data_IF_294379678203
#
_entry.id   IF_294379678203
#
_cell.length_a   1.000
_cell.length_b   1.000
_cell.length_c   1.000
_cell.angle_alpha   90.00
_cell.angle_beta   90.00
_cell.angle_gamma   90.00
#
_symmetry.space_group_name_H-M   'P 1'
#
loop_
_entity.id
_entity.type
_entity.pdbx_description
1 polymer ?
#
# COMPACT_ATOMS: atom_id res chain seq x y z
N UNK A 1 -20.01 40.03 38.41
CA UNK A 1 -20.36 38.68 37.59
C UNK A 1 -19.18 37.59 37.54
N UNK A 2 -19.20 36.45 37.16
CA UNK A 2 -18.77 35.03 37.49
C UNK A 2 -17.21 35.14 36.75
N UNK A 3 -16.06 34.55 37.25
CA UNK A 3 -15.50 33.60 36.41
C UNK A 3 -15.51 32.45 36.09
N UNK A 4 -14.94 31.76 34.87
CA UNK A 4 -14.73 30.41 34.12
C UNK A 4 -15.33 29.89 33.24
N UNK A 5 -14.50 29.65 32.39
CA UNK A 5 -14.61 28.20 31.19
C UNK A 5 -13.41 28.30 29.88
N UNK A 6 -12.35 27.91 30.43
CA UNK A 6 -11.62 26.58 30.20
C UNK A 6 -11.47 26.05 29.35
N UNK A 7 -9.83 26.13 28.89
CA UNK A 7 -9.00 25.60 27.82
C UNK A 7 -10.06 24.12 27.36
N UNK A 8 -9.62 24.46 25.48
CA UNK A 8 -9.13 23.30 25.15
C UNK A 8 -8.35 23.49 24.03
N UNK A 9 -6.65 23.38 24.16
CA UNK A 9 -5.80 22.85 23.11
C UNK A 9 -6.50 21.83 22.47
N UNK A 10 -7.00 21.19 21.30
CA UNK A 10 -7.30 20.71 20.45
C UNK A 10 -5.90 20.74 18.71
N UNK A 11 -4.85 20.82 18.88
CA UNK A 11 -4.03 19.89 19.45
C UNK A 11 -4.54 18.69 18.79
N UNK A 12 -4.98 18.49 17.39
CA UNK A 12 -4.81 17.52 16.46
C UNK A 12 -4.42 17.62 15.81
N UNK A 13 -3.18 17.59 15.51
CA UNK A 13 -2.20 17.80 13.89
C UNK A 13 -2.45 16.13 14.04
N UNK A 14 -2.69 16.01 12.82
CA UNK A 14 -2.93 14.48 12.15
C UNK A 14 -1.38 14.07 12.07
N UNK A 15 -0.61 12.97 13.21
CA UNK A 15 0.13 12.45 13.08
C UNK A 15 0.38 11.64 12.58
N UNK A 16 1.30 12.11 11.08
CA UNK A 16 1.79 10.68 10.32
C UNK A 16 2.84 9.87 11.09
N UNK A 17 1.67 9.27 11.87
CA UNK A 17 2.31 8.04 12.43
C UNK A 17 3.91 7.27 11.73
N UNK A 18 4.76 7.99 12.30
CA UNK A 18 6.25 7.61 11.89
C UNK A 18 5.95 6.27 11.63
N UNK A 19 6.61 5.25 10.46
CA UNK A 19 6.49 3.96 10.04
C UNK A 19 8.02 3.71 10.54
N UNK A 20 7.57 2.65 11.68
CA UNK A 20 8.80 2.36 11.76
C UNK A 20 9.94 1.32 11.12
N UNK A 21 11.07 1.38 11.29
CA UNK A 21 12.05 0.28 10.31
C UNK A 21 11.54 -1.18 10.35
N UNK A 22 10.92 -1.81 11.24
CA UNK A 22 10.25 -2.88 11.25
C UNK A 22 9.18 -3.15 9.65
N UNK A 23 8.10 -1.79 10.03
CA UNK A 23 7.25 -1.73 9.34
C UNK A 23 7.11 -1.73 7.93
N UNK A 24 8.85 -0.74 7.56
CA UNK A 24 9.43 -0.65 6.25
C UNK A 24 9.70 -1.70 5.47
N UNK A 25 10.52 -2.74 6.33
CA UNK A 25 11.19 -4.18 6.08
C UNK A 25 9.66 -5.15 5.91
N UNK A 26 8.52 -5.38 6.80
CA UNK A 26 7.44 -6.17 6.29
C UNK A 26 7.16 -5.50 5.25
N UNK A 27 6.68 -4.38 4.84
CA UNK A 27 6.08 -3.52 3.60
C UNK A 27 7.04 -3.67 2.37
N UNK A 28 8.18 -3.86 2.60
CA UNK A 28 9.52 -4.19 1.34
C UNK A 28 8.95 -5.78 0.88
N UNK A 29 9.30 -6.85 2.50
CA UNK A 29 8.62 -8.18 2.27
C UNK A 29 7.92 -8.35 1.05
N UNK A 30 6.39 -8.06 1.76
CA UNK A 30 5.24 -8.13 0.86
C UNK A 30 5.37 -7.32 -0.61
N UNK A 31 5.78 -6.25 -0.77
CA UNK A 31 6.23 -6.22 -2.20
C UNK A 31 7.10 -7.19 -2.80
N UNK A 32 8.10 -7.79 -2.71
CA UNK A 32 9.04 -8.00 -2.79
C UNK A 32 7.53 -9.59 -3.39
N UNK A 33 7.32 -10.20 -2.42
CA UNK A 33 6.37 -11.64 -2.79
C UNK A 33 5.83 -11.33 -3.37
N UNK A 34 5.01 -10.33 -3.32
CA UNK A 34 3.77 -9.76 -4.89
C UNK A 34 4.43 -9.81 -6.00
N UNK A 35 5.93 -9.28 -6.19
CA UNK A 35 6.14 -8.92 -7.60
C UNK A 35 6.91 -10.18 -8.00
N UNK A 36 7.45 -11.24 -6.84
CA UNK A 36 7.14 -12.97 -7.57
C UNK A 36 6.22 -13.48 -7.68
N UNK A 37 4.81 -13.10 -7.21
CA UNK A 37 3.73 -13.51 -7.64
C UNK A 37 3.57 -13.07 -8.93
N UNK A 38 3.58 -11.97 -9.49
CA UNK A 38 3.48 -11.12 -10.61
C UNK A 38 4.25 -12.34 -11.74
N UNK A 39 6.02 -12.25 -11.50
CA UNK A 39 6.42 -13.17 -12.51
C UNK A 39 6.46 -14.19 -12.89
N UNK A 40 5.81 -15.19 -11.54
CA UNK A 40 5.13 -16.88 -11.77
C UNK A 40 3.88 -16.72 -12.63
N UNK A 41 2.70 -15.68 -12.30
CA UNK A 41 1.94 -15.66 -13.38
C UNK A 41 2.08 -15.20 -14.61
N UNK A 42 3.01 -14.59 -15.17
CA UNK A 42 2.94 -14.09 -16.16
C UNK A 42 4.13 -14.97 -17.03
N UNK A 43 4.42 -15.93 -16.75
CA UNK A 43 5.56 -17.02 -17.17
C UNK A 43 4.56 -18.24 -17.27
N UNK A 44 3.24 -18.19 -17.03
CA UNK A 44 2.65 -19.04 -17.32
C UNK A 44 2.07 -19.50 -18.74
N UNK A 45 1.97 -20.77 -19.23
CA UNK A 45 1.36 -20.51 -20.80
C UNK A 45 -0.14 -19.83 -21.10
N UNK A 46 -0.87 -19.69 -20.33
CA UNK A 46 -2.14 -19.12 -20.42
C UNK A 46 -2.04 -17.40 -20.26
N UNK A 47 -1.14 -16.97 -19.99
CA UNK A 47 -1.00 -15.49 -20.01
C UNK A 47 -0.55 -14.98 -21.54
N UNK A 48 0.28 -15.93 -22.36
CA UNK A 48 0.95 -15.62 -23.47
C UNK A 48 -0.50 -15.77 -24.13
N UNK A 49 -1.62 -16.46 -24.11
CA UNK A 49 -2.74 -16.43 -24.89
C UNK A 49 -3.76 -15.41 -24.45
N UNK A 50 -3.74 -14.43 -23.49
CA UNK A 50 -4.28 -12.80 -23.40
C UNK A 50 -4.21 -12.24 -24.54
N UNK A 51 -5.51 -11.73 -25.20
CA UNK A 51 -5.60 -10.94 -25.79
C UNK A 51 -5.14 -9.50 -25.42
N UNK A 52 -5.19 -9.08 -24.17
CA UNK A 52 -4.82 -7.93 -23.51
C UNK A 52 -3.83 -7.97 -22.10
N UNK A 53 -2.43 -8.02 -22.73
CA UNK A 53 -1.84 -8.99 -21.75
C UNK A 53 -1.63 -7.45 -21.17
N UNK A 54 -1.16 -6.71 -21.53
CA UNK A 54 -1.02 -4.80 -21.26
C UNK A 54 -1.91 -4.66 -20.35
N UNK A 55 -2.64 -4.52 -20.71
CA UNK A 55 -4.14 -4.05 -19.26
C UNK A 55 -4.54 -5.01 -18.04
N UNK A 56 -3.94 -6.16 -18.71
CA UNK A 56 -3.79 -7.42 -17.56
C UNK A 56 -3.02 -6.99 -16.27
N UNK A 57 -1.39 -7.04 -16.85
CA UNK A 57 -0.30 -6.30 -16.09
C UNK A 57 -0.75 -5.20 -15.47
N UNK A 58 -0.68 -4.00 -16.10
CA UNK A 58 -1.63 -2.62 -15.23
C UNK A 58 -2.47 -2.65 -13.88
N UNK A 59 -3.32 -4.03 -13.92
CA UNK A 59 -4.58 -4.37 -12.99
C UNK A 59 -3.72 -4.73 -11.58
N UNK A 60 -2.74 -5.85 -12.34
CA UNK A 60 -1.81 -6.98 -11.61
C UNK A 60 -0.73 -5.89 -10.73
N UNK A 61 -0.16 -5.21 -11.32
CA UNK A 61 0.74 -3.80 -10.47
C UNK A 61 -0.04 -2.92 -9.59
N UNK A 62 -1.70 -2.39 -10.34
CA UNK A 62 -2.05 -1.55 -9.54
C UNK A 62 -2.67 -2.01 -8.16
N UNK A 63 -2.63 -3.63 -8.20
CA UNK A 63 -3.22 -4.76 -7.09
C UNK A 63 -2.46 -4.86 -5.92
N UNK A 64 -0.89 -4.73 -6.69
CA UNK A 64 0.13 -5.29 -5.96
C UNK A 64 1.17 -3.70 -5.06
N UNK A 65 0.31 -2.71 -5.61
CA UNK A 65 0.70 -1.44 -4.85
C UNK A 65 -0.22 -0.65 -4.22
N UNK A 66 -1.58 -1.04 -4.18
CA UNK A 66 -2.60 -0.63 -3.44
C UNK A 66 -2.80 -1.65 -2.46
#
# INVERSE_FOLDING_TARGET
MRKTTLNNTAAGGAGEAEVTEEQRAGFAEARAACLNALEALTAHAWWSERQDRHGAWMALQKAATE
#
